data_IF_795180297311
#
_entry.id   IF_795180297311
#
_cell.length_a   1.000
_cell.length_b   1.000
_cell.length_c   1.000
_cell.angle_alpha   90.00
_cell.angle_beta   90.00
_cell.angle_gamma   90.00
#
_symmetry.space_group_name_H-M   'P 1'
#
loop_
_entity.id
_entity.type
_entity.pdbx_description
1 polymer ?
#
# COMPACT_ATOMS: atom_id res chain seq x y z
N UNK A 1 17.29 36.28 -0.86
CA UNK A 1 17.19 34.76 -2.01
C UNK A 1 18.07 33.97 -1.70
N UNK A 2 19.34 34.31 -1.02
CA UNK A 2 20.31 33.38 -0.78
C UNK A 2 20.34 32.78 0.67
N UNK A 3 19.83 33.83 1.32
CA UNK A 3 19.38 32.79 2.45
C UNK A 3 18.24 31.95 2.68
N UNK A 4 16.96 32.10 1.86
CA UNK A 4 15.96 31.26 2.19
C UNK A 4 16.45 29.55 1.39
N UNK A 5 17.74 29.67 0.68
CA UNK A 5 18.54 28.64 -0.18
C UNK A 5 18.93 27.96 0.69
N UNK A 6 20.12 28.73 1.62
CA UNK A 6 20.61 28.11 2.59
C UNK A 6 20.03 27.31 3.49
N UNK A 7 18.80 28.16 4.53
CA UNK A 7 18.19 27.45 5.50
C UNK A 7 17.15 26.06 5.00
N UNK A 8 16.80 26.12 3.73
CA UNK A 8 16.16 25.21 3.13
C UNK A 8 17.20 23.71 2.55
N UNK A 9 18.26 24.22 1.91
CA UNK A 9 18.83 23.32 1.60
C UNK A 9 20.16 22.80 2.66
N UNK A 10 20.83 23.31 3.59
CA UNK A 10 21.55 22.62 4.11
C UNK A 10 20.65 22.54 5.41
N UNK A 11 19.68 22.61 6.24
CA UNK A 11 18.54 22.27 7.11
C UNK A 11 19.45 21.28 7.96
N UNK A 12 20.82 21.62 8.60
CA UNK A 12 21.41 21.07 9.68
C UNK A 12 20.85 20.78 10.71
N UNK A 13 19.64 21.27 11.27
CA UNK A 13 18.75 20.85 12.25
C UNK A 13 17.72 20.10 12.23
N UNK A 14 17.51 19.27 11.02
CA UNK A 14 16.54 18.60 10.60
C UNK A 14 15.21 19.32 11.03
N UNK A 15 15.13 20.76 10.77
CA UNK A 15 13.42 20.83 11.12
C UNK A 15 12.82 21.27 10.02
N UNK A 16 11.44 21.03 10.12
CA UNK A 16 10.45 21.11 9.06
C UNK A 16 10.44 22.69 8.55
N UNK A 17 10.73 23.24 7.01
CA UNK A 17 10.23 24.19 6.86
C UNK A 17 8.91 24.39 5.75
N UNK A 18 8.27 25.34 6.37
CA UNK A 18 6.93 25.56 5.00
C UNK A 18 7.17 26.94 4.35
N UNK A 19 7.50 26.96 3.08
CA UNK A 19 7.33 27.87 2.19
C UNK A 19 5.77 28.58 2.02
N UNK A 20 5.22 29.85 2.60
CA UNK A 20 4.33 29.98 2.45
C UNK A 20 3.52 30.36 0.87
N UNK A 21 4.47 31.53 0.35
CA UNK A 21 4.18 31.60 -0.67
C UNK A 21 5.87 31.44 -1.68
N UNK A 22 4.91 29.98 -2.46
CA UNK A 22 5.97 29.50 -3.30
C UNK A 22 5.73 30.33 -4.73
N UNK A 23 4.95 31.00 -4.87
CA UNK A 23 4.90 32.06 -6.50
C UNK A 23 5.96 33.17 -6.20
N UNK A 24 6.16 33.57 -5.07
CA UNK A 24 6.63 34.48 -4.56
C UNK A 24 8.38 34.63 -5.15
N UNK A 25 9.07 33.38 -5.10
CA UNK A 25 10.24 33.02 -5.32
C UNK A 25 10.61 33.23 -7.04
N UNK A 26 9.61 32.69 -7.50
CA UNK A 26 9.52 32.50 -9.30
C UNK A 26 9.92 34.13 -9.85
N UNK A 27 9.17 35.18 -9.01
CA UNK A 27 9.58 36.26 -9.78
C UNK A 27 11.09 37.15 -9.76
N UNK A 28 12.01 36.35 -8.87
CA UNK A 28 13.80 36.86 -8.85
C UNK A 28 14.59 35.66 -9.04
N UNK A 29 13.88 34.35 -8.90
CA UNK A 29 14.46 32.95 -9.43
C UNK A 29 13.69 32.03 -9.99
N UNK A 30 13.13 32.27 -11.22
CA UNK A 30 11.93 31.04 -11.92
C UNK A 30 12.20 29.93 -11.41
N UNK A 31 13.64 29.63 -11.79
CA UNK A 31 13.92 27.53 -11.57
C UNK A 31 14.33 27.49 -10.15
N UNK A 32 13.73 28.07 -9.31
CA UNK A 32 14.53 27.77 -7.62
C UNK A 32 14.12 26.39 -7.10
N UNK A 33 12.36 26.04 -7.64
CA UNK A 33 12.71 24.43 -7.06
C UNK A 33 13.29 23.64 -7.39
N UNK A 34 13.28 23.96 -8.80
CA UNK A 34 14.14 22.68 -9.89
C UNK A 34 15.23 23.07 -9.32
N UNK A 35 16.15 24.20 -8.84
CA UNK A 35 17.38 24.04 -8.43
C UNK A 35 17.21 23.41 -6.59
N UNK A 36 16.49 23.59 -6.29
CA UNK A 36 16.38 23.10 -4.76
C UNK A 36 16.46 21.63 -4.81
N UNK A 37 15.78 21.15 -5.58
CA UNK A 37 15.51 19.38 -5.93
C UNK A 37 16.47 19.40 -6.53
N UNK A 38 17.19 19.70 -7.45
CA UNK A 38 18.85 19.08 -7.73
C UNK A 38 19.65 19.04 -6.60
N UNK A 39 19.36 19.97 -5.39
CA UNK A 39 20.72 20.06 -4.49
C UNK A 39 20.07 19.58 -3.02
N UNK A 40 19.03 19.68 -2.87
CA UNK A 40 18.76 18.45 -1.98
C UNK A 40 18.69 16.91 -1.86
N UNK A 41 18.69 16.54 -0.73
CA UNK A 41 18.47 14.90 -0.77
C UNK A 41 17.51 14.63 0.09
N UNK A 42 16.39 13.46 0.36
CA UNK A 42 15.67 13.37 1.47
C UNK A 42 15.70 11.66 1.86
N UNK A 43 16.40 11.69 2.75
CA UNK A 43 16.71 10.40 3.54
C UNK A 43 15.58 9.75 3.22
N UNK A 44 15.81 8.42 3.09
CA UNK A 44 14.29 7.38 2.87
C UNK A 44 13.49 7.33 4.16
N UNK A 45 14.30 7.34 5.51
CA UNK A 45 13.43 7.33 7.37
C UNK A 45 12.91 8.67 6.85
N UNK A 46 12.61 9.78 6.19
CA UNK A 46 12.00 11.27 6.13
C UNK A 46 11.01 11.08 4.83
N UNK A 47 10.87 10.33 4.61
CA UNK A 47 9.84 10.08 3.06
C UNK A 47 8.72 9.45 3.64
N UNK A 48 7.61 9.95 4.22
CA UNK A 48 6.39 9.45 4.66
C UNK A 48 5.93 8.38 4.17
N UNK A 49 5.43 7.21 5.32
CA UNK A 49 4.36 6.24 5.02
C UNK A 49 3.12 6.24 5.82
N UNK A 50 2.60 6.10 5.13
CA UNK A 50 0.65 5.54 5.55
C UNK A 50 0.49 4.70 5.59
N UNK A 51 0.32 3.25 6.56
CA UNK A 51 0.23 2.07 6.37
C UNK A 51 -1.35 2.31 6.51
N UNK A 52 -1.44 0.96 5.74
CA UNK A 52 -3.63 0.66 5.69
C UNK A 52 -3.54 -0.67 5.56
N UNK A 53 -3.69 -1.17 6.88
CA UNK A 53 -3.87 -3.04 7.01
C UNK A 53 -5.23 -3.30 7.21
N UNK A 54 -5.39 -4.28 6.92
CA UNK A 54 -7.38 -5.08 7.43
C UNK A 54 -7.06 -6.21 6.37
N UNK A 55 -8.75 -6.87 7.08
CA UNK A 55 -8.75 -8.38 6.16
C UNK A 55 -9.28 -7.94 4.72
N UNK A 56 -9.19 -8.84 4.60
CA UNK A 56 -10.01 -9.36 2.74
C UNK A 56 -11.38 -8.05 3.00
N UNK A 57 -12.00 -7.74 1.59
CA UNK A 57 -12.92 -6.78 1.52
C UNK A 57 -13.37 -6.24 2.91
N UNK A 58 -12.16 -5.69 3.53
CA UNK A 58 -12.56 -4.36 3.97
C UNK A 58 -12.75 -2.77 3.57
N UNK A 59 -12.25 -3.19 2.28
CA UNK A 59 -12.29 -1.40 1.50
C UNK A 59 -11.03 -1.28 1.69
N UNK A 60 -9.89 -1.83 2.25
CA UNK A 60 -8.36 -0.87 2.39
C UNK A 60 -7.82 -0.13 1.22
N UNK A 61 -8.18 -1.34 -0.13
CA UNK A 61 -7.45 -1.10 -1.26
C UNK A 61 -7.93 0.47 -2.12
N UNK A 62 -8.83 -0.04 -1.83
CA UNK A 62 -9.77 1.38 -2.56
C UNK A 62 -9.77 2.74 -1.66
N UNK A 63 -9.43 2.84 -0.53
CA UNK A 63 -9.21 3.63 0.88
C UNK A 63 -7.78 4.41 0.53
N UNK A 64 -7.35 3.59 0.51
CA UNK A 64 -5.48 3.48 -0.12
C UNK A 64 -5.12 4.38 -1.54
N UNK A 65 -5.86 3.78 -2.26
CA UNK A 65 -5.50 4.45 -3.50
C UNK A 65 -6.14 5.92 -3.90
N UNK A 66 -7.44 6.11 -3.44
CA UNK A 66 -7.84 7.50 -3.43
C UNK A 66 -7.00 8.51 -2.34
N UNK A 67 -6.57 8.05 -1.00
CA UNK A 67 -5.78 8.63 -0.40
C UNK A 67 -4.38 8.88 -0.95
N UNK A 68 -3.42 7.73 -1.71
CA UNK A 68 -2.41 8.13 -2.04
C UNK A 68 -2.76 9.59 -3.41
N UNK A 69 -4.19 9.46 -4.39
CA UNK A 69 -4.67 10.08 -5.05
C UNK A 69 -4.37 11.60 -4.14
N UNK A 70 -5.20 11.77 -3.55
CA UNK A 70 -5.43 12.70 -2.96
C UNK A 70 -4.28 13.57 -2.37
N UNK A 71 -3.01 12.76 -1.77
CA UNK A 71 -1.82 13.07 -0.57
C UNK A 71 -1.17 13.59 -2.08
N UNK A 72 -1.30 12.82 -3.34
CA UNK A 72 0.24 12.78 -4.44
C UNK A 72 0.96 11.94 -4.09
N UNK A 73 0.58 11.10 -3.23
CA UNK A 73 1.77 9.97 -2.58
C UNK A 73 1.74 8.85 -3.96
N UNK A 74 2.92 8.06 -3.67
CA UNK A 74 2.99 6.65 -4.61
C UNK A 74 1.92 5.88 -3.49
N UNK A 75 1.43 4.87 -4.49
CA UNK A 75 1.04 3.54 -3.88
C UNK A 75 1.49 2.33 -4.26
N UNK A 76 1.15 1.49 -3.29
CA UNK A 76 1.76 0.43 -3.00
C UNK A 76 0.27 -0.75 -2.63
N UNK A 77 -0.18 -1.61 -3.50
CA UNK A 77 -1.04 -2.83 -3.31
C UNK A 77 0.11 -4.14 -3.11
N UNK A 78 0.26 -4.56 -1.73
CA UNK A 78 1.38 -5.86 -1.63
C UNK A 78 0.52 -7.03 -2.30
N UNK A 79 -0.49 -6.64 -1.87
CA UNK A 79 -1.56 -7.90 -2.50
C UNK A 79 -1.87 -8.18 -4.14
N UNK A 80 -1.69 -6.74 -4.74
CA UNK A 80 -0.98 -7.30 -6.18
C UNK A 80 0.55 -7.75 -6.28
N UNK A 81 1.50 -7.54 -5.55
CA UNK A 81 2.78 -8.02 -5.58
C UNK A 81 2.12 -9.89 -5.34
N UNK A 82 1.91 -10.02 -4.12
CA UNK A 82 1.64 -11.56 -4.26
C UNK A 82 0.96 -12.55 -5.48
N UNK A 83 0.02 -11.56 -6.11
CA UNK A 83 -0.45 -11.96 -7.36
C UNK A 83 0.19 -12.29 -8.18
N UNK A 84 0.95 -11.02 -8.53
CA UNK A 84 2.06 -11.34 -9.96
C UNK A 84 3.02 -12.36 -9.88
N UNK A 85 3.39 -12.72 -8.26
CA UNK A 85 4.75 -13.55 -8.02
C UNK A 85 3.88 -14.97 -8.45
N UNK A 86 2.60 -15.35 -7.78
CA UNK A 86 1.80 -16.29 -8.37
C UNK A 86 1.48 -16.64 -9.61
N UNK A 87 1.37 -15.35 -10.41
CA UNK A 87 1.09 -15.41 -12.05
C UNK A 87 2.57 -16.04 -12.55
N UNK A 88 3.61 -15.68 -12.15
CA UNK A 88 4.88 -16.01 -12.85
C UNK A 88 5.44 -17.13 -12.31
N UNK A 89 5.19 -17.47 -11.05
CA UNK A 89 5.02 -18.94 -10.63
C UNK A 89 4.43 -19.80 -11.54
N UNK A 90 2.85 -19.95 -11.53
CA UNK A 90 2.38 -20.63 -12.74
C UNK A 90 2.61 -20.60 -14.07
N UNK A 91 3.21 -19.24 -14.28
CA UNK A 91 3.23 -19.66 -15.56
C UNK A 91 5.27 -20.31 -15.96
N UNK A 92 6.09 -20.63 -14.75
CA UNK A 92 7.24 -21.29 -14.86
C UNK A 92 6.85 -22.22 -13.89
N UNK A 93 5.73 -22.98 -14.14
CA UNK A 93 5.42 -24.59 -13.83
C UNK A 93 5.79 -25.00 -12.36
N UNK A 94 5.91 -23.93 -11.46
CA UNK A 94 6.76 -24.03 -10.06
C UNK A 94 5.46 -24.20 -9.28
N UNK A 95 5.42 -25.51 -7.76
CA UNK A 95 4.14 -25.56 -7.03
C UNK A 95 4.56 -24.37 -6.43
N UNK A 96 3.05 -23.94 -6.02
CA UNK A 96 2.83 -23.29 -4.95
C UNK A 96 2.73 -23.80 -3.66
N UNK A 97 3.81 -23.92 -3.12
CA UNK A 97 4.00 -24.72 -1.86
C UNK A 97 5.14 -24.50 -1.78
N UNK A 98 5.97 -25.95 -0.23
CA UNK A 98 6.85 -25.82 0.24
C UNK A 98 8.13 -26.13 -0.50
N UNK A 99 7.81 -26.85 -1.48
CA UNK A 99 8.57 -27.44 -2.63
C UNK A 99 9.09 -26.86 -3.57
N UNK A 100 8.12 -25.83 -4.37
CA UNK A 100 8.52 -25.01 -4.96
C UNK A 100 8.99 -23.48 -4.16
N UNK A 101 9.15 -23.18 -3.13
CA UNK A 101 9.59 -21.65 -2.64
C UNK A 101 10.68 -21.15 -2.93
N UNK A 102 11.95 -22.02 -3.08
CA UNK A 102 13.16 -21.35 -3.18
C UNK A 102 13.07 -20.87 -4.59
N UNK A 103 12.38 -21.55 -5.26
CA UNK A 103 12.60 -21.36 -6.77
C UNK A 103 11.68 -20.35 -7.06
N UNK A 104 10.44 -20.06 -6.25
CA UNK A 104 9.59 -18.52 -6.37
C UNK A 104 10.49 -17.60 -5.77
N UNK A 105 11.43 -17.67 -4.71
CA UNK A 105 12.14 -16.60 -3.72
C UNK A 105 13.21 -16.36 -5.20
N UNK A 106 13.37 -17.23 -5.97
CA UNK A 106 14.64 -16.25 -6.88
C UNK A 106 13.60 -16.37 -8.45
N UNK A 107 13.06 -16.39 -8.56
CA UNK A 107 12.04 -16.18 -9.62
C UNK A 107 11.55 -14.39 -9.19
N UNK A 108 11.26 -13.81 -7.99
CA UNK A 108 11.24 -12.93 -7.40
C UNK A 108 11.79 -11.84 -7.99
N UNK A 109 13.32 -11.94 -7.86
CA UNK A 109 14.17 -11.31 -7.91
C UNK A 109 14.62 -10.60 -9.36
N UNK A 110 13.78 -11.58 -10.22
CA UNK A 110 13.83 -11.15 -12.23
C UNK A 110 12.93 -10.27 -12.37
N UNK A 111 11.90 -10.54 -11.44
CA UNK A 111 10.69 -10.23 -12.12
C UNK A 111 10.57 -8.24 -12.46
N UNK A 112 10.17 -8.15 -13.86
CA UNK A 112 10.39 -6.68 -13.67
C UNK A 112 8.77 -6.26 -14.13
N UNK A 113 8.31 -5.65 -12.56
CA UNK A 113 7.01 -5.12 -12.51
C UNK A 113 7.38 -3.54 -12.60
N UNK A 114 6.16 -3.56 -13.53
CA UNK A 114 5.87 -1.55 -13.27
C UNK A 114 4.40 -1.13 -13.23
N UNK A 115 3.98 -0.77 -12.23
CA UNK A 115 2.97 -0.05 -11.98
C UNK A 115 2.73 1.61 -12.79
N UNK A 116 1.72 1.32 -13.73
CA UNK A 116 1.58 2.56 -14.68
C UNK A 116 -0.05 3.15 -14.62
N UNK A 117 -0.49 4.21 -14.58
CA UNK A 117 -1.95 4.72 -14.85
C UNK A 117 -3.07 3.61 -14.35
N UNK A 118 -2.69 2.43 -13.55
CA UNK A 118 -3.62 2.16 -12.87
C UNK A 118 -3.57 0.71 -13.85
N UNK A 119 -2.85 0.64 -14.17
CA UNK A 119 -1.98 -0.61 -15.00
C UNK A 119 -1.05 -1.59 -14.16
N UNK A 120 -0.96 -2.61 -14.25
CA UNK A 120 0.21 -4.12 -13.62
C UNK A 120 0.80 -4.32 -14.91
N UNK A 121 2.06 -4.21 -15.30
CA UNK A 121 2.84 -4.64 -16.39
C UNK A 121 3.54 -5.46 -15.40
N UNK A 122 3.85 -6.52 -16.43
CA UNK A 122 4.70 -7.49 -16.09
C UNK A 122 5.77 -7.70 -17.57
N UNK A 123 7.21 -7.19 -17.42
CA UNK A 123 7.97 -6.79 -18.34
C UNK A 123 6.33 -5.74 -19.40
N UNK A 124 6.87 -6.42 -20.51
CA UNK A 124 5.90 -5.51 -21.42
C UNK A 124 4.27 -5.63 -21.59
N UNK A 125 3.66 -6.92 -20.68
CA UNK A 125 2.27 -7.58 -20.77
C UNK A 125 1.87 -6.42 -19.56
N UNK A 126 0.56 -6.48 -20.49
CA UNK A 126 -0.65 -5.85 -19.01
C UNK A 126 -1.22 -7.45 -18.52
N UNK A 127 -1.41 -7.58 -17.34
CA UNK A 127 -1.56 -8.42 -16.79
C UNK A 127 -2.45 -8.13 -15.58
N UNK A 128 -3.26 -6.92 -15.83
CA UNK A 128 -4.04 -6.14 -14.73
C UNK A 128 -5.35 -6.82 -14.33
N UNK A 129 -6.18 -7.60 -15.34
CA UNK A 129 -7.25 -7.95 -14.69
C UNK A 129 -7.01 -9.38 -14.73
N UNK A 130 -6.01 -10.03 -15.02
CA UNK A 130 -5.13 -11.65 -14.35
C UNK A 130 -4.96 -11.54 -13.00
N UNK A 131 -4.39 -10.53 -12.96
CA UNK A 131 -4.09 -10.73 -11.54
C UNK A 131 -5.17 -10.64 -10.46
N UNK A 132 -6.23 -9.94 -10.99
CA UNK A 132 -7.38 -9.34 -10.56
C UNK A 132 -8.24 -10.80 -10.31
N UNK A 133 -8.41 -11.96 -10.97
CA UNK A 133 -9.29 -13.08 -10.67
C UNK A 133 -9.18 -13.59 -9.59
N UNK A 134 -9.94 -14.54 -8.69
CA UNK A 134 -10.28 -15.27 -8.03
C UNK A 134 -9.06 -16.11 -7.96
N UNK A 135 -8.75 -17.28 -8.97
CA UNK A 135 -7.86 -17.94 -9.29
C UNK A 135 -6.37 -17.42 -9.13
N UNK A 136 -5.75 -16.52 -8.86
CA UNK A 136 -4.64 -15.65 -8.83
C UNK A 136 -5.02 -14.98 -7.37
N UNK A 137 -6.09 -14.81 -6.39
CA UNK A 137 -6.14 -14.80 -5.19
C UNK A 137 -6.11 -15.68 -4.39
N UNK A 138 -6.70 -17.21 -4.62
CA UNK A 138 -6.02 -18.34 -4.22
C UNK A 138 -4.60 -18.53 -4.40
N UNK A 139 -4.24 -18.08 -5.34
CA UNK A 139 -2.78 -18.41 -5.32
C UNK A 139 -1.68 -17.61 -4.41
N UNK A 140 -2.05 -16.32 -4.70
CA UNK A 140 -1.39 -15.11 -4.26
C UNK A 140 -1.23 -15.85 -2.45
N UNK A 141 -2.89 -16.17 -2.16
CA UNK A 141 -2.62 -16.87 -0.30
C UNK A 141 -1.48 -17.84 -0.19
N UNK A 142 -1.24 -18.75 -1.11
CA UNK A 142 -0.16 -19.71 -0.90
C UNK A 142 0.78 -19.16 -1.14
N UNK A 143 0.79 -18.76 -1.94
CA UNK A 143 2.43 -17.55 -2.13
C UNK A 143 2.73 -17.19 -0.79
N UNK A 144 1.83 -16.36 -0.04
CA UNK A 144 2.12 -15.54 0.88
C UNK A 144 2.31 -16.20 2.46
N UNK A 145 2.23 -17.40 1.81
CA UNK A 145 2.78 -17.98 3.78
C UNK A 145 3.95 -18.33 2.73
N UNK A 146 4.93 -18.54 2.33
CA UNK A 146 6.22 -19.19 1.88
C UNK A 146 7.08 -17.71 2.55
N UNK A 147 7.88 -18.39 3.80
CA UNK A 147 8.51 -16.83 4.12
C UNK A 147 9.93 -16.59 3.05
N UNK A 148 10.54 -17.56 2.37
CA UNK A 148 11.53 -16.99 1.59
C UNK A 148 10.94 -16.30 0.17
N UNK A 149 9.55 -16.46 -0.05
CA UNK A 149 8.71 -15.67 -0.87
C UNK A 149 9.06 -14.22 -0.36
N UNK A 150 8.36 -14.20 0.96
CA UNK A 150 8.15 -13.19 1.38
C UNK A 150 8.91 -12.24 1.57
N UNK A 151 10.31 -12.97 2.00
CA UNK A 151 11.37 -11.88 2.38
C UNK A 151 11.99 -11.44 1.05
N UNK A 152 12.24 -12.42 -0.23
CA UNK A 152 12.29 -11.60 -1.63
C UNK A 152 11.41 -10.56 -2.03
N UNK A 153 10.40 -10.77 -1.54
CA UNK A 153 9.16 -9.09 -2.00
C UNK A 153 9.89 -8.05 -0.81
N UNK A 154 10.19 -7.95 0.52
CA UNK A 154 10.56 -6.70 1.33
C UNK A 154 11.01 -5.70 0.56
N UNK A 155 12.35 -5.99 -0.48
CA UNK A 155 12.87 -4.90 -0.76
C UNK A 155 12.33 -4.31 -1.81
N UNK A 156 11.58 -5.18 -2.71
CA UNK A 156 10.12 -4.62 -3.57
C UNK A 156 9.19 -3.55 -3.18
N UNK A 157 8.98 -3.77 -1.73
CA UNK A 157 8.04 -2.58 -1.09
C UNK A 157 8.65 -1.41 -0.43
N UNK A 158 9.81 -2.01 0.03
CA UNK A 158 10.49 -0.90 0.38
C UNK A 158 11.16 0.18 -0.42
N UNK A 159 11.11 -0.30 -1.86
CA UNK A 159 11.38 0.57 -3.51
C UNK A 159 10.09 1.33 -3.58
N UNK A 160 9.22 1.24 -3.27
CA UNK A 160 7.79 1.89 -3.55
C UNK A 160 7.95 3.30 -2.26
N UNK A 161 8.77 3.61 -1.78
CA UNK A 161 8.89 4.34 -0.63
C UNK A 161 9.67 5.41 -1.14
N UNK A 162 8.72 6.14 -1.84
CA UNK A 162 9.58 7.80 -2.44
C UNK A 162 8.48 8.46 -2.56
N UNK A 163 9.41 10.04 -3.07
CA UNK A 163 8.68 11.35 -2.53
C UNK A 163 7.53 11.31 -3.63
N UNK A 164 6.66 12.39 -3.32
CA UNK A 164 6.25 13.01 -1.76
C UNK A 164 6.23 12.08 -0.87
N UNK A 165 5.58 10.70 -0.97
CA UNK A 165 5.44 9.69 0.19
C UNK A 165 4.33 8.55 -0.38
N UNK A 166 4.10 7.64 0.44
CA UNK A 166 4.05 6.39 0.19
C UNK A 166 2.76 6.36 0.98
N UNK A 167 1.60 5.53 0.00
CA UNK A 167 0.74 5.02 1.02
C UNK A 167 0.31 3.45 0.51
N UNK A 168 0.31 2.44 1.91
CA UNK A 168 0.82 1.11 1.69
C UNK A 168 -0.34 0.75 2.38
N UNK A 169 -1.17 -0.57 0.90
CA UNK A 169 -2.31 -0.93 1.46
C UNK A 169 -1.27 -2.27 1.56
N UNK A 170 -1.97 -3.08 2.74
CA UNK A 170 -1.50 -4.82 3.41
C UNK A 170 -2.33 -5.48 4.26
N UNK A 171 -1.94 -6.18 4.91
CA UNK A 171 -2.15 -6.93 6.05
C UNK A 171 -1.19 -6.57 7.34
N UNK A 172 0.64 -6.51 6.78
CA UNK A 172 1.44 -6.78 7.85
C UNK A 172 2.00 -5.05 7.41
N UNK A 173 1.59 -4.29 6.69
CA UNK A 173 2.28 -2.84 6.53
C UNK A 173 2.73 -2.23 7.27
N UNK A 174 2.25 -2.12 8.57
CA UNK A 174 2.59 -1.73 9.49
C UNK A 174 3.91 -2.31 10.90
N UNK A 175 3.21 -3.22 10.70
CA UNK A 175 4.46 -4.72 11.23
C UNK A 175 4.76 -4.86 11.23
N UNK A 176 5.39 -5.36 10.31
CA UNK A 176 6.63 -5.83 9.44
C UNK A 176 7.20 -4.97 8.15
N UNK A 177 6.38 -4.27 7.57
CA UNK A 177 7.09 -3.79 6.21
C UNK A 177 7.19 -2.37 6.45
N UNK A 178 6.90 -1.94 7.30
CA UNK A 178 7.09 -0.20 7.69
C UNK A 178 6.93 0.03 9.30
N UNK A 179 7.19 -0.91 9.90
CA UNK A 179 7.10 -0.25 11.24
C UNK A 179 6.84 0.41 12.02
N UNK A 180 7.92 1.61 10.96
CA UNK A 180 8.29 3.12 11.52
C UNK A 180 7.47 3.94 11.17
N UNK A 181 6.28 3.30 10.40
CA UNK A 181 5.48 4.11 9.69
C UNK A 181 5.00 4.98 10.56
N UNK A 182 4.90 6.86 10.07
CA UNK A 182 4.34 7.73 11.00
C UNK A 182 2.58 7.82 11.48
N UNK A 183 1.79 6.80 10.63
CA UNK A 183 0.90 6.91 10.50
C UNK A 183 0.38 5.14 10.31
N UNK A 184 -0.31 4.33 11.22
CA UNK A 184 -0.70 3.29 10.75
C UNK A 184 -1.58 3.06 10.98
N UNK A 185 -2.97 2.81 9.79
CA UNK A 185 -4.62 2.36 10.02
C UNK A 185 -4.78 0.79 10.05
N UNK A 186 -5.22 0.49 11.02
CA UNK A 186 -6.19 -0.87 10.60
C UNK A 186 -7.10 -0.82 10.61
N UNK A 187 -8.24 -1.22 9.22
CA UNK A 187 -9.12 -0.76 8.23
C UNK A 187 -9.96 -1.94 8.69
N UNK A 188 -11.11 -2.10 9.55
CA UNK A 188 -12.32 -2.90 9.82
C UNK A 188 -13.35 -2.70 9.10
N UNK A 189 -14.05 -4.12 9.14
CA UNK A 189 -15.64 -4.18 8.83
C UNK A 189 -16.05 -5.30 9.17
N UNK A 190 -17.83 -5.32 9.77
CA UNK A 190 -18.21 -6.42 10.29
C UNK A 190 -18.33 -7.46 9.02
N UNK A 191 -18.11 -8.45 9.01
CA UNK A 191 -18.01 -9.68 8.49
C UNK A 191 -19.08 -9.82 7.41
N UNK A 192 -20.62 -9.25 7.73
CA UNK A 192 -21.44 -9.15 6.84
C UNK A 192 -21.40 -7.84 6.26
N UNK A 193 -20.95 -6.81 6.45
CA UNK A 193 -20.69 -5.70 5.40
C UNK A 193 -19.69 -6.39 4.40
N UNK A 194 -18.37 -6.49 4.60
CA UNK A 194 -17.66 -7.05 3.72
C UNK A 194 -18.58 -8.29 2.90
N UNK A 195 -18.99 -9.28 2.98
CA UNK A 195 -19.82 -9.93 2.10
C UNK A 195 -20.76 -9.41 1.17
N UNK A 196 -21.37 -8.38 1.76
CA UNK A 196 -22.58 -7.75 0.85
C UNK A 196 -21.47 -7.26 -0.04
N UNK A 197 -20.61 -6.11 0.40
CA UNK A 197 -19.62 -5.80 -0.94
C UNK A 197 -18.97 -6.37 -1.53
N UNK A 198 -18.49 -7.75 -1.05
CA UNK A 198 -17.82 -8.65 -1.99
C UNK A 198 -19.26 -9.24 -3.12
N UNK A 199 -20.04 -9.74 -2.17
CA UNK A 199 -21.05 -10.06 -3.22
C UNK A 199 -21.57 -9.22 -4.78
N UNK A 200 -21.96 -7.96 -4.40
CA UNK A 200 -22.13 -6.75 -5.32
C UNK A 200 -21.32 -6.50 -5.99
N UNK A 201 -19.94 -6.81 -6.09
CA UNK A 201 -18.40 -6.78 -6.57
C UNK A 201 -18.46 -8.28 -7.54
N UNK A 202 -19.40 -8.93 -7.19
CA UNK A 202 -18.98 -10.32 -8.14
C UNK A 202 -19.98 -10.21 -8.95
N UNK A 203 -21.31 -9.86 -8.71
CA UNK A 203 -22.83 -9.47 -9.45
C UNK A 203 -22.44 -8.68 -10.52
N UNK A 204 -21.39 -7.47 -10.31
CA UNK A 204 -21.28 -6.32 -11.26
C UNK A 204 -20.31 -6.41 -12.64
N UNK A 205 -19.59 -8.10 -12.15
CA UNK A 205 -18.61 -9.14 -12.92
C UNK A 205 -19.97 -9.94 -13.62
N UNK A 206 -21.14 -9.84 -13.51
CA UNK A 206 -21.77 -11.03 -13.49
C UNK A 206 -21.35 -12.86 -13.36
N UNK A 207 -20.73 -12.89 -12.16
CA UNK A 207 -20.64 -14.09 -11.31
C UNK A 207 -21.29 -14.30 -10.70
N UNK A 208 -21.96 -15.57 -11.02
CA UNK A 208 -22.67 -15.64 -9.73
C UNK A 208 -22.10 -16.14 -8.46
N UNK A 209 -22.46 -15.79 -7.04
CA UNK A 209 -22.19 -16.44 -6.14
C UNK A 209 -23.23 -16.25 -4.74
N UNK A 210 -23.07 -16.10 -3.59
CA UNK A 210 -23.96 -16.83 -2.45
C UNK A 210 -23.38 -15.94 -1.56
N UNK A 211 -24.64 -15.29 -0.84
CA UNK A 211 -24.14 -14.21 0.39
C UNK A 211 -23.35 -14.90 1.10
N UNK A 212 -24.41 -15.84 2.14
CA UNK A 212 -23.90 -17.24 2.78
C UNK A 212 -22.29 -17.64 2.42
N UNK A 213 -22.53 -18.10 1.54
CA UNK A 213 -20.98 -18.41 0.87
C UNK A 213 -19.93 -18.16 0.84
N UNK A 214 -20.24 -16.52 -0.01
CA UNK A 214 -19.00 -15.67 0.27
C UNK A 214 -18.77 -15.21 2.04
N UNK A 215 -19.62 -15.24 3.08
CA UNK A 215 -19.24 -14.97 4.16
C UNK A 215 -18.50 -15.96 4.82
N UNK A 216 -18.90 -17.32 4.60
CA UNK A 216 -18.34 -18.44 5.00
C UNK A 216 -16.39 -18.18 4.47
N UNK A 217 -16.48 -18.06 3.40
CA UNK A 217 -14.99 -17.89 2.58
C UNK A 217 -14.59 -16.79 3.21
N UNK A 218 -14.96 -15.89 3.76
CA UNK A 218 -13.78 -14.38 4.07
C UNK A 218 -13.76 -15.01 5.63
N UNK A 219 -14.72 -15.58 6.40
CA UNK A 219 -14.73 -15.86 7.94
C UNK A 219 -13.19 -16.87 8.14
N UNK A 220 -13.33 -17.84 6.96
CA UNK A 220 -12.45 -18.80 6.96
C UNK A 220 -10.87 -18.13 6.29
N UNK A 221 -10.62 -17.51 5.87
CA UNK A 221 -10.01 -16.34 5.33
C UNK A 221 -9.40 -15.87 6.33
N UNK A 222 -10.37 -14.61 7.09
CA UNK A 222 -9.49 -13.96 8.32
C UNK A 222 -9.06 -15.02 9.38
N UNK A 223 -9.72 -16.36 9.69
CA UNK A 223 -9.59 -16.99 10.40
C UNK A 223 -7.18 -17.71 10.02
N UNK A 224 -7.19 -18.15 8.95
CA UNK A 224 -6.33 -18.46 8.34
C UNK A 224 -5.07 -17.57 8.64
N UNK A 225 -5.76 -16.04 8.35
CA UNK A 225 -4.36 -15.06 8.07
C UNK A 225 -4.34 -14.36 9.80
N UNK A 226 -5.35 -14.70 10.69
CA UNK A 226 -5.00 -14.58 12.12
C UNK A 226 -4.09 -15.24 12.45
N UNK A 227 -4.23 -16.36 12.31
CA UNK A 227 -4.00 -17.79 12.57
C UNK A 227 -2.50 -18.19 12.43
N UNK A 228 -1.75 -17.11 11.30
CA UNK A 228 -0.22 -17.38 10.88
C UNK A 228 0.34 -17.20 11.78
N UNK A 229 1.45 -18.38 11.77
CA UNK A 229 2.81 -18.45 12.95
C UNK A 229 3.72 -16.99 11.97
N UNK A 230 3.93 -16.46 11.32
CA UNK A 230 5.25 -15.63 10.46
C UNK A 230 4.05 -14.69 9.69
N UNK A 231 3.99 -12.85 10.40
CA UNK A 231 3.25 -11.79 10.03
C UNK A 231 1.62 -12.47 10.19
N UNK A 232 1.27 -12.27 11.59
CA UNK A 232 -0.54 -12.72 11.83
C UNK A 232 -0.78 -11.19 11.18
N UNK A 233 -2.36 -11.56 10.60
CA UNK A 233 -3.25 -10.18 10.46
C UNK A 233 -3.62 -9.38 12.05
N UNK A 234 -2.78 -8.41 12.23
CA UNK A 234 -3.25 -7.76 13.51
C UNK A 234 -2.74 -6.38 13.42
N UNK A 235 -3.46 -5.51 14.10
CA UNK A 235 -2.77 -4.61 13.96
C UNK A 235 -1.39 -3.46 14.34
N UNK A 236 -0.66 -3.32 14.37
CA UNK A 236 0.03 -2.86 15.17
C UNK A 236 0.06 -2.07 16.35
N UNK A 237 0.74 -1.85 17.57
CA UNK A 237 0.61 -1.33 18.71
C UNK A 237 0.09 0.02 18.88
N UNK A 238 0.29 0.76 17.99
CA UNK A 238 0.65 2.29 17.31
C UNK A 238 -0.65 2.58 16.27
N UNK A 239 -1.29 1.30 15.80
CA UNK A 239 -2.50 1.75 15.05
C UNK A 239 -3.28 1.98 15.55
N UNK A 240 -4.14 3.06 14.68
CA UNK A 240 -5.06 3.69 14.36
C UNK A 240 -6.81 2.63 14.10
N UNK A 241 -7.56 1.83 14.96
CA UNK A 241 -8.69 1.59 14.03
C UNK A 241 -9.71 2.32 13.60
N UNK A 242 -9.91 1.84 12.42
CA UNK A 242 -11.28 2.11 11.54
C UNK A 242 -12.05 1.43 10.97
N UNK A 243 -13.18 1.38 11.68
CA UNK A 243 -14.22 0.48 11.44
C UNK A 243 -15.23 0.96 10.46
N UNK A 244 -15.46 0.52 9.19
CA UNK A 244 -15.95 1.56 8.15
C UNK A 244 -17.25 0.79 7.68
N UNK A 245 -17.89 0.22 8.39
CA UNK A 245 -18.96 -0.86 8.43
C UNK A 245 -20.43 0.19 7.86
N UNK A 246 -20.17 1.27 8.58
CA UNK A 246 -21.31 2.42 8.08
C UNK A 246 -21.30 3.88 7.82
N UNK A 247 -19.52 3.44 6.93
CA UNK A 247 -18.91 4.95 6.62
C UNK A 247 -18.80 4.57 5.10
N UNK A 248 -18.97 5.88 4.29
CA UNK A 248 -18.72 5.85 3.34
C UNK A 248 -17.61 5.80 2.93
N UNK A 249 -16.84 5.16 1.68
CA UNK A 249 -15.04 5.72 1.10
C UNK A 249 -14.77 6.96 1.44
N UNK A 250 -15.66 7.87 1.13
CA UNK A 250 -15.39 9.47 1.39
C UNK A 250 -14.87 9.97 3.21
N UNK A 251 -16.27 9.42 3.64
CA UNK A 251 -16.14 9.59 4.99
C UNK A 251 -14.76 9.15 5.69
N UNK A 252 -14.21 7.58 5.19
CA UNK A 252 -13.21 6.88 5.85
C UNK A 252 -11.56 7.56 5.13
N UNK A 253 -12.02 8.26 3.96
CA UNK A 253 -10.42 8.96 3.63
C UNK A 253 -10.33 9.93 4.27
N UNK A 254 -11.71 11.22 4.38
CA UNK A 254 -11.42 12.09 5.19
C UNK A 254 -10.97 11.96 6.83
N UNK A 255 -11.62 10.88 6.88
CA UNK A 255 -11.17 10.78 8.86
C UNK A 255 -9.88 10.61 8.64
N UNK A 256 -9.22 9.89 7.63
CA UNK A 256 -7.78 9.01 7.62
C UNK A 256 -7.11 9.99 7.15
N UNK A 257 -7.11 11.29 5.93
CA UNK A 257 -6.63 12.72 6.34
C UNK A 257 -6.28 13.39 7.41
N UNK A 258 -7.72 13.75 7.71
CA UNK A 258 -7.69 14.45 9.03
C UNK A 258 -6.37 14.08 10.52
N UNK A 259 -6.55 12.05 10.43
CA UNK A 259 -5.31 11.61 11.65
C UNK A 259 -3.85 12.41 10.84
N UNK A 260 -3.71 12.40 9.46
CA UNK A 260 -2.59 12.50 8.77
C UNK A 260 -1.88 14.27 9.13
N UNK A 261 -3.28 14.83 9.03
CA UNK A 261 -2.74 16.28 8.70
C UNK A 261 -2.62 16.74 10.47
N UNK A 262 -3.55 16.03 11.41
CA UNK A 262 -2.81 16.44 13.00
C UNK A 262 -1.36 16.16 13.24
N UNK A 263 -1.00 15.11 12.77
CA UNK A 263 0.94 14.69 12.51
C UNK A 263 1.67 15.60 11.82
N UNK A 264 0.86 16.62 11.44
CA UNK A 264 1.83 17.59 10.85
C UNK A 264 2.69 18.57 11.57
N UNK A 265 4.06 18.96 11.31
CA UNK A 265 4.33 19.96 12.16
C UNK A 265 3.79 21.44 12.04
N UNK A 266 3.37 21.71 11.17
CA UNK A 266 2.29 23.15 11.26
C UNK A 266 0.82 22.69 10.85
N UNK A 267 0.36 22.04 12.01
CA UNK A 267 -1.10 21.96 11.60
C UNK A 267 -1.51 23.23 12.48
N UNK A 268 -2.62 23.92 12.43
CA UNK A 268 -3.12 24.51 12.82
C UNK A 268 -2.60 25.96 13.15
N UNK A 269 -1.68 26.27 12.11
CA UNK A 269 -0.79 27.91 11.86
C UNK A 269 -0.72 28.33 10.21
#
# INVERSE_FOLDING_TARGET
MAMCLSLAAFNPAALPVRIRDPKCVAKTFPDYFETLFSVVQTPLQQIPVICVDGPTASGKGTLAAELAKRLGYQFLDSGALYRITALAATRAGLALDASGEAAIAALVRTLQIHFADGRILLGDEDVSDLVRTEAMGMNASRVSTLPAVRNALIDLQHAAQRLPGLVADGRDMGTVIFPQAPLKVFLTASAARRAERRYKQLISKGISATLGGLRADLEARDARDTGRSTAPLKPAQDARLLDNSDLTVEASVDQVLDWWQGMQPFHGA
#
